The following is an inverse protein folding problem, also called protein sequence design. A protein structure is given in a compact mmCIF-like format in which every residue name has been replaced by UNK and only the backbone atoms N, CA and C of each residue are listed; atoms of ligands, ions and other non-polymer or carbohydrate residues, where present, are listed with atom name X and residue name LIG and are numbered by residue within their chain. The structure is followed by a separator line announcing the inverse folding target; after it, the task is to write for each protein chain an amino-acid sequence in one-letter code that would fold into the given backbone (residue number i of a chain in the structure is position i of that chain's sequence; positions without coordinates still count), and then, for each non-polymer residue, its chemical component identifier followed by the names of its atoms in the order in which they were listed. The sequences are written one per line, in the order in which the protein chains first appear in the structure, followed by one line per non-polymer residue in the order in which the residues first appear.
data_IF_318706563834
#
_entry.id   IF_318706563834
#
_cell.length_a   1.000
_cell.length_b   1.000
_cell.length_c   1.000
_cell.angle_alpha   90.00
_cell.angle_beta   90.00
_cell.angle_gamma   90.00
#
_symmetry.space_group_name_H-M   'P 1'
#
loop_
_entity.id
_entity.type
_entity.pdbx_description
1 polymer ?
#
# COMPACT_ATOMS: atom_id res chain seq x y z
N UNK A 1 0.59 -17.06 -18.05
CA UNK A 1 0.95 -18.51 -16.90
C UNK A 1 0.45 -17.95 -15.48
N UNK A 2 0.79 -16.46 -15.27
CA UNK A 2 0.71 -15.75 -14.09
C UNK A 2 -0.88 -15.09 -13.78
N UNK A 3 -2.00 -15.36 -14.67
CA UNK A 3 -3.31 -15.38 -14.18
C UNK A 3 -3.94 -16.57 -13.68
N UNK A 4 -3.10 -17.67 -13.79
CA UNK A 4 -4.00 -18.77 -13.06
C UNK A 4 -3.88 -18.85 -11.30
N UNK A 5 -3.17 -18.55 -10.96
CA UNK A 5 -3.45 -18.16 -9.30
C UNK A 5 -4.20 -17.34 -8.71
N UNK A 6 -4.19 -16.05 -9.88
CA UNK A 6 -5.45 -15.32 -9.70
C UNK A 6 -6.26 -15.43 -9.20
N UNK A 7 -6.78 -15.83 -10.61
CA UNK A 7 -8.15 -16.61 -11.16
C UNK A 7 -8.50 -17.67 -9.71
N UNK A 8 -8.06 -18.38 -8.97
CA UNK A 8 -8.06 -18.85 -8.16
C UNK A 8 -8.44 -18.23 -6.78
N UNK A 9 -7.59 -16.98 -6.12
CA UNK A 9 -7.39 -16.46 -5.12
C UNK A 9 -8.72 -15.35 -5.35
N UNK A 10 -9.10 -14.60 -6.36
CA UNK A 10 -10.50 -14.16 -6.44
C UNK A 10 -11.86 -15.15 -6.22
N UNK A 11 -11.63 -16.29 -6.77
CA UNK A 11 -12.98 -17.14 -6.47
C UNK A 11 -13.00 -17.18 -4.70
N UNK A 12 -12.18 -17.05 -3.70
CA UNK A 12 -12.28 -17.50 -2.16
C UNK A 12 -12.06 -16.43 -1.14
N UNK A 13 -11.86 -14.80 -1.75
CA UNK A 13 -11.29 -13.51 -0.46
C UNK A 13 -11.18 -12.40 -1.20
N UNK A 14 -11.11 -11.71 -0.44
CA UNK A 14 -11.15 -10.29 -0.27
C UNK A 14 -10.09 -9.46 -1.04
N UNK A 15 -9.73 -10.08 -2.34
CA UNK A 15 -8.66 -9.65 -2.99
C UNK A 15 -9.11 -8.47 -3.88
N UNK A 16 -9.46 -7.45 -3.66
CA UNK A 16 -10.04 -6.24 -4.44
C UNK A 16 -9.48 -5.69 -5.63
N UNK A 17 -7.85 -5.73 -5.13
CA UNK A 17 -6.89 -4.87 -6.35
C UNK A 17 -5.85 -5.43 -6.50
N UNK A 18 -5.24 -5.55 -7.71
CA UNK A 18 -4.53 -6.32 -8.18
C UNK A 18 -3.34 -5.08 -9.09
N UNK A 19 -2.29 -5.09 -8.85
CA UNK A 19 -1.50 -3.07 -8.78
C UNK A 19 -0.46 -4.04 -10.02
N UNK A 20 0.56 -2.39 -10.38
CA UNK A 20 1.52 -2.68 -10.76
C UNK A 20 2.44 -1.34 -10.44
N UNK A 21 3.95 -2.06 -10.68
CA UNK A 21 4.57 -0.40 -9.96
C UNK A 21 5.36 -0.14 -11.48
N UNK A 22 4.67 0.70 -12.18
CA UNK A 22 5.98 1.88 -13.11
C UNK A 22 5.89 0.68 -14.47
N UNK A 23 5.26 -0.41 -14.83
CA UNK A 23 4.91 -1.33 -16.07
C UNK A 23 3.84 -0.45 -16.70
N UNK A 24 4.32 -0.93 -18.16
CA UNK A 24 3.23 -0.94 -19.24
C UNK A 24 1.84 -2.21 -19.40
N UNK A 25 0.92 -1.90 -19.80
CA UNK A 25 -0.33 -2.97 -19.82
C UNK A 25 -0.14 -4.45 -20.14
N UNK A 26 0.70 -4.78 -20.66
CA UNK A 26 1.33 -6.51 -21.01
C UNK A 26 1.60 -7.18 -19.81
N UNK A 27 1.39 -6.84 -18.45
CA UNK A 27 0.89 -6.75 -17.29
C UNK A 27 1.45 -8.27 -16.50
N UNK A 28 2.77 -7.98 -16.18
CA UNK A 28 3.35 -8.61 -14.95
C UNK A 28 2.27 -8.07 -13.64
N UNK A 29 1.76 -8.88 -13.10
CA UNK A 29 1.53 -7.81 -11.48
C UNK A 29 2.83 -7.77 -10.78
N UNK A 30 2.77 -6.69 -10.03
CA UNK A 30 4.02 -6.86 -8.92
C UNK A 30 3.30 -7.01 -7.84
N UNK A 31 2.08 -6.63 -7.53
CA UNK A 31 1.68 -6.04 -5.76
C UNK A 31 0.10 -6.90 -6.35
N UNK A 32 -0.65 -6.92 -4.96
CA UNK A 32 -1.96 -7.19 -4.46
C UNK A 32 -2.58 -6.10 -3.78
N UNK A 33 -3.42 -5.40 -3.43
CA UNK A 33 -4.16 -5.19 -2.20
C UNK A 33 -5.25 -5.77 -1.32
N UNK A 34 -5.10 -6.38 0.15
CA UNK A 34 -5.63 -7.35 0.86
C UNK A 34 -6.82 -6.53 1.63
N UNK A 35 -7.90 -6.00 1.06
CA UNK A 35 -8.48 -4.55 1.82
C UNK A 35 -9.14 -4.80 3.09
N UNK A 36 -8.70 -4.72 4.08
CA UNK A 36 -9.16 -4.65 5.08
C UNK A 36 -10.08 -3.46 5.99
N UNK A 37 -10.03 -2.59 5.25
CA UNK A 37 -10.86 -1.08 5.12
C UNK A 37 -11.82 -0.63 6.07
N UNK A 38 -12.60 -1.83 5.44
CA UNK A 38 -14.60 -1.81 6.12
C UNK A 38 -14.28 -3.28 6.26
N UNK A 39 -15.43 -3.38 7.81
CA UNK A 39 -15.70 -4.48 7.96
C UNK A 39 -14.83 -5.07 9.88
N UNK A 40 -15.24 -6.37 9.93
CA UNK A 40 -14.39 -6.90 10.90
C UNK A 40 -12.74 -7.17 10.56
N UNK A 41 -11.69 -6.96 11.38
CA UNK A 41 -10.10 -7.58 11.24
C UNK A 41 -10.11 -8.99 11.60
N UNK A 42 -9.86 -9.81 11.14
CA UNK A 42 -9.40 -11.34 11.06
C UNK A 42 -7.88 -11.32 10.86
N UNK A 43 -7.21 -11.22 11.65
CA UNK A 43 -5.47 -11.58 10.74
C UNK A 43 -5.99 -13.07 10.26
N UNK A 44 -6.40 -14.47 10.91
CA UNK A 44 -6.61 -15.24 10.16
C UNK A 44 -7.01 -15.51 8.94
N UNK A 45 -7.68 -14.46 8.67
CA UNK A 45 -7.97 -14.67 7.17
C UNK A 45 -7.38 -14.18 5.87
N UNK A 46 -6.51 -12.75 6.31
CA UNK A 46 -5.27 -12.75 5.84
C UNK A 46 -4.06 -13.68 6.16
N UNK A 47 -3.82 -14.16 6.55
CA UNK A 47 -3.07 -15.84 6.69
C UNK A 47 -3.51 -16.63 5.87
N UNK A 48 -5.09 -16.89 5.62
CA UNK A 48 -5.17 -17.85 5.05
C UNK A 48 -4.80 -17.18 3.43
N UNK A 49 -5.07 -15.64 3.05
CA UNK A 49 -4.80 -15.47 1.85
C UNK A 49 -3.52 -15.40 1.69
N UNK A 50 -2.50 -15.30 2.38
CA UNK A 50 -1.04 -15.72 2.26
C UNK A 50 -0.76 -17.04 1.62
N UNK A 51 -1.51 -17.78 2.20
CA UNK A 51 -1.14 -19.67 2.51
C UNK A 51 -1.33 -19.51 0.80
N UNK A 52 -2.69 -19.02 0.27
CA UNK A 52 -2.78 -19.76 -0.87
C UNK A 52 -2.12 -18.79 -1.77
N UNK A 53 -1.36 -17.49 -1.61
CA UNK A 53 -0.93 -16.53 -2.76
C UNK A 53 0.65 -17.58 -3.12
N UNK A 54 1.33 -18.58 -1.92
CA UNK A 54 2.30 -19.56 -2.19
C UNK A 54 2.46 -20.83 -3.49
N UNK A 55 3.42 -20.29 -4.30
CA UNK A 55 3.42 -21.56 -5.04
C UNK A 55 4.57 -22.29 -4.95
N UNK A 56 4.22 -23.60 -4.60
CA UNK A 56 5.19 -24.52 -4.38
C UNK A 56 5.83 -24.49 -2.73
N UNK A 57 4.95 -23.98 -1.57
CA UNK A 57 5.54 -23.63 -0.30
C UNK A 57 6.75 -22.45 -0.63
N UNK A 58 6.88 -21.96 -1.57
CA UNK A 58 7.70 -21.04 -1.65
C UNK A 58 7.22 -19.68 -1.76
N UNK A 59 8.20 -18.13 -1.20
CA UNK A 59 8.01 -17.06 -1.09
C UNK A 59 6.75 -16.67 -2.05
N UNK A 60 6.03 -15.92 -2.18
CA UNK A 60 5.07 -15.36 -3.10
C UNK A 60 5.58 -14.84 -4.26
N UNK A 61 4.55 -14.70 -5.52
CA UNK A 61 5.26 -13.91 -6.70
C UNK A 61 5.12 -12.76 -7.18
N UNK A 62 3.97 -12.49 -6.21
CA UNK A 62 3.27 -11.08 -6.04
C UNK A 62 3.26 -10.77 -4.76
N UNK A 63 3.56 -9.63 -4.37
CA UNK A 63 3.75 -8.92 -3.00
C UNK A 63 2.88 -8.58 -2.47
N UNK A 64 2.16 -9.43 -1.24
CA UNK A 64 0.82 -8.61 -0.57
C UNK A 64 1.27 -7.55 -0.15
N UNK A 65 -0.06 -6.71 -0.29
CA UNK A 65 -0.39 -5.10 0.53
C UNK A 65 -1.53 -5.09 1.38
N UNK A 66 -1.45 -4.83 2.65
CA UNK A 66 -2.71 -4.78 3.24
C UNK A 66 -3.47 -3.33 3.43
N UNK A 67 -4.51 -3.46 3.04
CA UNK A 67 -4.78 -2.08 3.39
C UNK A 67 -5.37 -2.03 4.98
N UNK A 68 -5.07 -1.53 5.67
CA UNK A 68 -5.62 -1.41 7.29
C UNK A 68 -7.08 -0.96 7.64
N UNK A 69 -7.82 -1.83 8.55
CA UNK A 69 -8.68 -0.78 8.73
C UNK A 69 -8.78 0.49 9.21
N UNK A 70 -9.81 0.95 9.18
CA UNK A 70 -9.65 2.67 9.35
C UNK A 70 -9.60 2.97 10.41
N UNK A 71 -10.31 2.06 11.31
CA UNK A 71 -10.48 2.06 13.15
C UNK A 71 -9.18 2.21 13.90
N UNK A 72 -8.20 1.40 12.86
CA UNK A 72 -6.89 1.52 13.01
C UNK A 72 -5.90 2.67 13.02
N UNK A 73 -6.12 3.94 11.85
CA UNK A 73 -5.81 4.56 11.65
C UNK A 73 -4.94 5.81 12.60
N UNK A 74 -5.18 5.76 13.46
CA UNK A 74 -4.57 6.84 14.69
C UNK A 74 -3.44 5.57 15.49
N UNK A 75 -3.73 4.31 15.81
CA UNK A 75 -3.23 3.73 16.67
C UNK A 75 -3.11 1.96 15.67
N UNK A 76 -2.31 2.11 14.69
CA UNK A 76 -1.50 0.70 13.49
C UNK A 76 -1.36 -0.03 14.28
N UNK A 77 -0.36 0.33 15.50
CA UNK A 77 0.71 -0.62 15.84
C UNK A 77 0.60 -1.93 16.43
N UNK A 78 -0.47 -2.68 16.66
CA UNK A 78 -1.51 -3.66 16.60
C UNK A 78 -1.61 -4.65 15.81
N UNK A 79 -2.12 -3.99 14.76
CA UNK A 79 -2.21 -4.44 13.52
C UNK A 79 -1.68 -4.86 12.77
N UNK A 80 -0.66 -3.28 12.21
CA UNK A 80 0.82 -3.85 11.98
C UNK A 80 1.37 -4.73 12.35
N UNK A 81 1.87 -4.86 13.18
CA UNK A 81 3.21 -5.49 13.99
C UNK A 81 2.22 -6.93 13.55
N UNK A 82 0.72 -7.45 13.76
CA UNK A 82 0.29 -8.66 13.10
C UNK A 82 0.48 -8.64 11.83
N UNK A 83 -0.13 -8.12 10.94
CA UNK A 83 0.19 -8.23 9.73
C UNK A 83 1.59 -8.35 8.98
N UNK A 84 2.76 -8.01 9.65
CA UNK A 84 4.15 -7.78 9.16
C UNK A 84 4.44 -9.02 9.47
N UNK A 85 4.12 -9.59 11.04
CA UNK A 85 4.47 -10.70 11.33
C UNK A 85 4.09 -12.20 10.43
N UNK A 86 2.67 -11.87 9.81
CA UNK A 86 2.29 -12.57 9.40
C UNK A 86 3.11 -12.96 7.42
N UNK A 87 3.51 -11.96 7.34
CA UNK A 87 4.62 -11.63 5.68
C UNK A 87 4.15 -10.95 5.04
N UNK A 88 3.55 -9.72 5.24
CA UNK A 88 2.86 -9.00 3.65
C UNK A 88 4.41 -8.19 3.63
N UNK A 89 4.47 -7.50 2.64
CA UNK A 89 5.12 -6.76 2.02
C UNK A 89 5.29 -4.75 2.01
N UNK A 90 4.38 -4.87 2.55
CA UNK A 90 3.41 -3.39 2.52
C UNK A 90 2.25 -2.92 3.47
N UNK A 91 1.81 -2.01 3.58
CA UNK A 91 0.86 -1.74 4.40
C UNK A 91 0.21 -0.10 3.50
N UNK A 92 -0.83 -0.24 3.54
CA UNK A 92 -1.27 1.03 2.58
C UNK A 92 -2.39 1.60 4.07
N UNK A 93 -2.30 2.58 4.35
CA UNK A 93 -2.31 3.25 5.71
C UNK A 93 -3.90 4.74 5.25
N UNK A 94 -4.63 3.89 5.13
CA UNK A 94 -6.43 4.48 4.93
C UNK A 94 -6.32 6.25 5.94
N UNK A 95 -6.66 7.13 4.72
CA UNK A 95 -7.04 8.64 5.03
C UNK A 95 -6.32 9.36 6.34
N UNK A 96 -4.81 9.26 6.18
CA UNK A 96 -3.49 9.84 6.75
C UNK A 96 -4.57 11.84 6.08
N UNK A 97 -4.98 12.14 7.42
CA UNK A 97 -4.65 13.74 7.55
C UNK A 97 -3.63 14.78 7.89
N UNK A 98 -2.30 13.73 9.03
CA UNK A 98 -1.58 15.04 9.93
C UNK A 98 -0.23 13.65 9.70
N UNK A 99 0.92 14.86 9.47
CA UNK A 99 2.04 14.88 9.29
C UNK A 99 2.25 13.57 10.75
N UNK A 100 1.79 13.74 12.17
CA UNK A 100 1.73 12.72 13.25
C UNK A 100 1.26 11.43 12.41
N UNK A 101 -0.06 11.60 12.22
CA UNK A 101 -0.51 10.19 11.78
C UNK A 101 0.36 9.54 10.34
N UNK A 102 1.07 10.13 10.16
CA UNK A 102 2.28 9.47 8.63
C UNK A 102 3.37 9.09 9.41
N UNK A 103 3.57 9.66 10.46
CA UNK A 103 4.74 9.63 11.19
C UNK A 103 4.66 7.96 12.46
N UNK A 104 3.60 7.88 12.97
CA UNK A 104 3.32 6.64 13.55
C UNK A 104 2.94 5.72 12.56
N UNK A 105 2.33 6.06 11.17
CA UNK A 105 2.42 4.69 10.18
C UNK A 105 3.98 3.97 10.08
N UNK A 106 4.61 5.00 9.85
CA UNK A 106 5.83 4.72 9.63
C UNK A 106 6.49 4.16 10.64
N UNK A 107 6.29 4.40 11.69
CA UNK A 107 7.06 4.07 12.93
C UNK A 107 6.80 2.43 13.02
N UNK A 108 5.50 2.23 12.69
CA UNK A 108 4.39 0.83 13.32
C UNK A 108 5.35 -0.29 12.63
N UNK A 109 5.53 0.02 11.07
CA UNK A 109 6.66 -0.39 10.42
C UNK A 109 7.84 -1.12 10.73
N UNK A 110 8.39 -0.85 11.49
CA UNK A 110 10.13 -0.73 11.47
C UNK A 110 10.03 -0.99 12.97
N UNK A 111 11.13 -2.27 12.75
CA UNK A 111 12.29 -2.29 13.94
C UNK A 111 12.65 -1.58 14.98
N UNK A 112 12.99 -1.62 16.23
CA UNK A 112 13.66 -0.68 17.32
C UNK A 112 15.08 -0.32 16.41
N UNK A 113 15.43 0.37 16.19
CA UNK A 113 16.53 0.98 15.86
C UNK A 113 17.59 0.93 17.44
N UNK A 114 18.97 0.58 17.44
CA UNK A 114 19.84 1.06 18.49
C UNK A 114 20.13 2.84 18.39
N UNK A 115 20.25 3.27 19.93
CA UNK A 115 20.00 4.76 19.71
C UNK A 115 21.12 5.54 18.79
N UNK A 116 22.28 5.26 18.70
CA UNK A 116 23.25 5.16 17.41
C UNK A 116 22.92 5.32 16.44
N UNK A 117 21.76 4.60 15.70
CA UNK A 117 21.66 4.39 14.28
C UNK A 117 21.34 5.67 13.70
N UNK A 118 22.10 6.00 12.36
CA UNK A 118 21.72 7.32 11.71
C UNK A 118 20.02 7.43 10.64
N UNK A 119 19.38 6.74 11.29
CA UNK A 119 18.22 6.23 10.87
C UNK A 119 17.24 6.19 11.57
N UNK A 120 17.52 6.89 12.69
CA UNK A 120 16.58 6.47 14.19
C UNK A 120 15.38 6.80 13.83
N UNK A 121 15.64 8.23 12.73
CA UNK A 121 13.99 8.99 12.93
C UNK A 121 13.07 8.67 11.72
N UNK A 122 11.56 7.89 11.90
CA UNK A 122 10.99 8.00 12.75
C UNK A 122 11.62 6.70 13.83
N UNK A 123 11.18 6.42 14.99
CA UNK A 123 12.10 5.29 15.79
C UNK A 123 10.63 4.24 15.33
N UNK A 124 11.36 2.96 15.59
CA UNK A 124 10.58 1.97 15.33
C UNK A 124 9.81 1.57 16.44
N UNK A 125 8.75 1.16 16.12
CA UNK A 125 7.52 0.99 17.31
C UNK A 125 7.09 -1.15 17.02
N UNK A 126 7.45 -1.30 15.99
CA UNK A 126 7.08 -3.19 15.62
C UNK A 126 7.37 -4.29 16.74
N UNK A 127 8.20 -3.23 17.64
CA UNK A 127 8.82 -4.18 18.85
C UNK A 127 10.02 -5.60 17.84
N UNK A 128 10.42 -6.49 18.79
CA UNK A 128 11.33 -7.74 18.61
C UNK A 128 10.95 -8.74 17.91
N UNK A 129 9.87 -8.98 17.58
CA UNK A 129 8.82 -10.00 16.74
C UNK A 129 9.59 -10.24 15.44
N UNK A 130 8.96 -11.36 15.06
CA UNK A 130 9.10 -11.67 13.45
C UNK A 130 8.22 -12.59 12.56
N UNK A 131 7.48 -12.98 13.68
CA UNK A 131 6.61 -13.91 13.69
C UNK A 131 6.91 -14.89 12.50
N UNK A 132 5.66 -15.42 11.97
CA UNK A 132 6.03 -16.64 10.84
C UNK A 132 6.94 -15.59 9.51
N UNK A 133 6.61 -14.46 9.21
CA UNK A 133 7.05 -13.66 8.24
C UNK A 133 8.90 -14.08 7.51
N UNK A 134 9.92 -14.38 8.32
CA UNK A 134 11.29 -15.21 7.76
C UNK A 134 10.72 -16.01 6.84
N UNK A 135 9.83 -17.27 7.20
CA UNK A 135 9.55 -18.25 6.35
C UNK A 135 8.81 -18.14 5.59
N UNK A 136 7.80 -16.56 5.66
CA UNK A 136 7.14 -16.37 4.52
C UNK A 136 7.78 -15.92 3.16
N UNK A 137 8.83 -15.02 3.52
CA UNK A 137 9.60 -14.57 2.87
C UNK A 137 10.95 -14.99 2.17
N UNK A 138 10.81 -16.29 2.51
CA UNK A 138 12.31 -17.55 2.16
C UNK A 138 13.31 -17.17 2.72
N UNK A 139 13.64 -16.42 4.00
CA UNK A 139 14.73 -16.47 4.81
C UNK A 139 14.69 -16.86 6.11
N UNK A 140 15.93 -16.56 6.49
CA UNK A 140 16.47 -16.54 8.19
C UNK A 140 15.61 -15.32 8.43
N UNK A 141 15.65 -15.55 10.19
CA UNK A 141 15.52 -14.60 10.87
C UNK A 141 16.40 -13.02 10.85
N UNK A 142 17.65 -13.09 10.77
CA UNK A 142 18.53 -12.44 10.55
C UNK A 142 18.42 -11.88 8.92
N UNK A 143 18.30 -12.49 8.38
CA UNK A 143 17.64 -11.64 6.69
C UNK A 143 16.89 -11.05 7.12
N UNK A 144 15.64 -11.50 7.66
CA UNK A 144 14.73 -10.64 7.12
C UNK A 144 14.47 -9.34 8.08
N UNK A 145 15.23 -9.74 9.09
CA UNK A 145 15.55 -8.34 10.23
C UNK A 145 16.04 -7.49 9.94
N UNK A 146 17.18 -7.81 9.12
CA UNK A 146 18.13 -6.84 7.84
C UNK A 146 17.49 -6.37 6.84
N UNK A 147 16.09 -6.90 6.48
CA UNK A 147 15.28 -6.55 5.04
C UNK A 147 14.43 -5.70 5.12
N UNK A 148 13.76 -6.31 6.59
CA UNK A 148 12.45 -5.60 6.62
C UNK A 148 12.05 -4.03 7.28
N UNK A 149 13.38 -3.26 6.84
CA UNK A 149 12.49 -2.42 7.15
C UNK A 149 12.04 -1.27 5.37
N UNK A 150 11.33 -0.26 6.16
CA UNK A 150 10.81 1.15 4.62
C UNK A 150 11.80 1.33 4.02
N UNK A 151 11.41 1.05 2.72
CA UNK A 151 11.85 1.48 1.58
C UNK A 151 10.76 3.15 1.46
N UNK A 152 11.79 4.59 1.01
CA UNK A 152 13.33 4.30 0.65
C UNK A 152 13.87 4.63 2.01
N UNK A 153 13.15 4.54 3.26
CA UNK A 153 14.17 5.60 4.37
C UNK A 153 15.56 4.50 4.59
N UNK A 154 15.15 3.07 4.54
CA UNK A 154 16.41 2.36 3.69
C UNK A 154 16.59 1.58 2.64
N UNK A 155 17.57 2.17 1.97
CA UNK A 155 17.73 1.33 0.33
C UNK A 155 17.74 0.29 -0.04
N UNK A 156 17.65 -0.55 0.89
CA UNK A 156 18.38 -2.08 1.23
C UNK A 156 16.74 -2.85 1.47
N UNK A 157 15.89 -1.83 2.29
CA UNK A 157 14.28 -2.16 2.69
C UNK A 157 13.22 -2.90 1.70
N UNK A 158 12.97 -3.48 2.21
CA UNK A 158 11.70 -4.53 1.10
C UNK A 158 10.13 -3.93 1.99
N UNK A 159 10.02 -3.28 2.75
CA UNK A 159 8.35 -2.90 3.07
C UNK A 159 8.39 -1.69 2.21
N UNK A 160 6.97 -1.11 1.89
CA UNK A 160 6.44 -0.01 1.45
C UNK A 160 4.78 0.02 2.11
N UNK A 161 5.11 1.54 2.84
CA UNK A 161 4.44 2.57 3.22
C UNK A 161 3.78 2.71 2.14
N UNK A 162 2.40 2.96 2.34
CA UNK A 162 1.39 3.30 1.20
C UNK A 162 0.55 4.70 1.59
N UNK A 163 1.19 6.09 2.26
CA UNK A 163 0.16 6.42 2.65
C UNK A 163 -1.08 6.79 1.73
N UNK A 164 -2.24 6.77 2.18
CA UNK A 164 -3.55 7.07 1.30
C UNK A 164 -3.82 8.42 1.57
N UNK A 165 -4.29 9.61 0.72
CA UNK A 165 -4.45 10.92 0.74
C UNK A 165 -5.87 10.59 -0.03
N UNK A 166 -6.95 10.73 0.82
CA UNK A 166 -8.25 10.76 0.40
C UNK A 166 -9.36 11.79 1.04
N UNK A 167 -8.85 12.80 1.65
CA UNK A 167 -9.81 13.90 1.93
C UNK A 167 -9.13 15.38 1.55
N UNK A 168 -9.90 16.37 1.89
CA UNK A 168 -9.10 17.76 2.02
C UNK A 168 -8.53 18.21 3.09
N UNK A 169 -8.62 17.69 4.38
CA UNK A 169 -7.77 17.84 5.11
C UNK A 169 -6.12 17.14 5.07
N UNK A 170 -6.01 15.99 4.66
CA UNK A 170 -5.04 15.29 4.12
C UNK A 170 -4.62 15.75 2.46
N UNK A 171 -5.14 16.67 1.77
CA UNK A 171 -4.31 17.56 0.76
C UNK A 171 -3.83 19.01 1.09
N UNK A 172 -4.60 19.48 2.30
CA UNK A 172 -3.96 20.65 2.61
C UNK A 172 -2.87 20.24 3.68
N UNK A 173 -2.49 19.31 4.81
CA UNK A 173 -1.48 18.72 5.46
C UNK A 173 0.03 18.15 4.53
N UNK A 174 -0.71 17.80 3.05
CA UNK A 174 0.22 17.02 2.45
C UNK A 174 1.72 17.30 2.04
N UNK A 175 2.25 18.60 2.08
CA UNK A 175 3.73 19.26 2.45
C UNK A 175 4.10 18.64 4.19
N UNK A 176 3.34 18.94 4.92
CA UNK A 176 3.87 18.25 6.24
C UNK A 176 4.26 17.13 6.30
N UNK A 177 2.66 16.04 5.67
CA UNK A 177 3.00 14.59 5.36
C UNK A 177 4.42 14.15 4.77
N UNK A 178 4.69 14.73 3.65
CA UNK A 178 5.78 14.56 3.12
C UNK A 178 7.14 14.46 3.76
N UNK A 179 7.15 15.46 4.54
CA UNK A 179 8.41 15.56 6.03
C UNK A 179 9.00 14.61 6.38
N UNK A 180 8.08 13.71 6.08
CA UNK A 180 7.73 12.27 7.26
C UNK A 180 8.89 11.41 6.21
N UNK A 181 10.08 10.79 6.78
CA UNK A 181 11.08 9.66 6.41
C UNK A 181 10.41 8.65 6.26
N UNK A 182 10.49 7.37 5.02
CA UNK A 182 10.12 6.62 4.53
C UNK A 182 8.66 5.79 4.50
N UNK A 183 8.19 7.45 3.75
CA UNK A 183 6.81 7.26 3.00
C UNK A 183 7.42 6.84 1.68
N UNK A 184 6.76 5.47 1.01
CA UNK A 184 7.10 4.97 -0.01
C UNK A 184 6.35 5.43 -1.02
N UNK A 185 5.04 5.50 -0.90
CA UNK A 185 4.09 5.63 -2.08
C UNK A 185 3.07 6.91 -1.34
N UNK A 186 2.51 7.83 -1.62
CA UNK A 186 1.39 8.31 -1.52
C UNK A 186 0.29 7.34 -2.75
N UNK A 187 -1.31 7.16 -2.33
CA UNK A 187 -1.96 6.56 -2.58
C UNK A 187 -3.66 7.56 -2.95
N UNK A 188 -3.77 7.72 -3.74
CA UNK A 188 -5.16 8.80 -3.86
C UNK A 188 -6.62 7.97 -3.28
N UNK A 189 -7.10 8.22 -2.58
CA UNK A 189 -8.82 7.75 -2.93
C UNK A 189 -9.80 8.63 -3.37
N UNK A 190 -9.90 8.27 -4.67
CA UNK A 190 -10.94 9.60 -5.43
C UNK A 190 -12.20 9.32 -4.49
N UNK A 191 -12.89 8.53 -4.41
CA UNK A 191 -14.33 7.83 -3.71
C UNK A 191 -14.33 8.94 -2.32
N UNK A 192 -13.50 8.67 -1.26
CA UNK A 192 -13.67 9.34 -0.40
C UNK A 192 -12.94 11.16 -0.81
N UNK A 193 -12.51 10.97 -1.59
CA UNK A 193 -11.88 12.74 -2.03
C UNK A 193 -13.57 13.07 -2.68
N UNK A 194 -14.25 12.38 -3.54
CA UNK A 194 -15.43 12.57 -3.81
C UNK A 194 -16.26 12.78 -2.32
N UNK A 195 -16.51 12.28 -1.70
CA UNK A 195 -17.03 12.60 -0.25
C UNK A 195 -16.70 13.69 0.36
N UNK A 196 -15.57 13.79 0.79
CA UNK A 196 -15.05 14.95 1.15
C UNK A 196 -14.96 16.07 0.73
N UNK A 197 -15.76 16.19 -0.82
CA UNK A 197 -15.62 17.52 -1.81
C UNK A 197 -16.78 17.59 -1.61
N UNK A 198 -17.99 16.74 -1.33
CA UNK A 198 -19.65 16.86 -1.87
C UNK A 198 -19.78 16.80 -3.31
N UNK A 199 -18.70 15.65 -3.94
CA UNK A 199 -18.68 16.06 -5.28
C UNK A 199 -19.68 14.81 -5.75
N UNK A 200 -19.93 14.30 -7.15
CA UNK A 200 -21.16 13.77 -7.72
C UNK A 200 -20.30 12.40 -7.72
N UNK A 201 -19.05 11.99 -7.35
CA UNK A 201 -18.38 11.13 -7.74
C UNK A 201 -16.77 11.02 -8.12
N UNK A 202 -15.76 9.95 -8.09
CA UNK A 202 -14.48 9.92 -8.50
C UNK A 202 -13.99 10.50 -9.38
N UNK A 203 -15.19 10.57 -10.57
CA UNK A 203 -14.38 11.19 -11.72
C UNK A 203 -15.14 12.65 -12.10
N UNK A 204 -15.40 13.06 -10.72
CA UNK A 204 -15.89 14.73 -10.75
C UNK A 204 -14.83 15.55 -11.86
N UNK A 205 -14.84 16.46 -12.01
CA UNK A 205 -13.95 16.89 -12.63
C UNK A 205 -12.80 18.17 -11.52
N UNK A 206 -13.83 18.32 -10.18
CA UNK A 206 -13.39 18.61 -9.03
C UNK A 206 -12.32 18.16 -8.46
N UNK A 207 -12.60 16.31 -8.44
CA UNK A 207 -11.74 15.49 -7.97
C UNK A 207 -10.85 15.36 -8.92
N UNK A 208 -10.85 15.52 -9.65
CA UNK A 208 -9.51 15.34 -10.98
C UNK A 208 -8.87 16.38 -10.82
N UNK A 209 -8.86 17.48 -10.82
CA UNK A 209 -7.84 18.87 -10.27
C UNK A 209 -7.50 18.58 -9.04
N UNK A 210 -8.33 18.08 -8.01
CA UNK A 210 -7.25 17.41 -6.45
C UNK A 210 -6.21 16.20 -6.85
N UNK A 211 -6.81 15.37 -7.54
CA UNK A 211 -5.77 14.30 -7.99
C UNK A 211 -4.64 14.67 -8.87
N UNK A 212 -4.84 15.42 -10.17
CA UNK A 212 -4.00 16.15 -10.18
C UNK A 212 -2.83 17.00 -9.62
N UNK A 213 -3.28 17.96 -8.48
CA UNK A 213 -2.59 18.94 -7.57
C UNK A 213 -1.85 17.78 -6.86
N UNK A 214 -2.22 16.40 -5.98
CA UNK A 214 -1.33 15.58 -5.32
C UNK A 214 -0.45 15.12 -6.60
N UNK A 215 -0.67 14.85 -7.36
CA UNK A 215 0.53 14.46 -8.14
C UNK A 215 1.39 15.34 -8.59
N UNK A 216 1.11 16.49 -8.92
CA UNK A 216 2.58 17.33 -8.81
C UNK A 216 3.19 17.74 -7.86
N UNK A 217 2.66 17.71 -6.56
CA UNK A 217 3.73 17.80 -5.33
C UNK A 217 4.59 16.56 -5.03
N UNK A 218 3.82 15.54 -5.59
CA UNK A 218 3.93 13.77 -5.62
C UNK A 218 5.80 14.10 -6.93
N UNK A 219 5.23 14.37 -7.57
CA UNK A 219 6.61 14.77 -8.86
C UNK A 219 7.57 15.79 -8.56
N UNK A 220 7.27 16.45 -7.99
CA UNK A 220 8.43 17.52 -7.26
C UNK A 220 9.19 17.17 -6.36
N UNK A 221 8.65 16.39 -5.74
CA UNK A 221 9.59 15.77 -4.73
C UNK A 221 10.37 14.11 -4.70
N UNK A 222 9.48 13.82 -5.97
CA UNK A 222 10.31 12.82 -6.43
C UNK A 222 9.41 11.52 -5.56
N UNK A 223 8.75 11.82 -5.06
CA UNK A 223 7.61 10.65 -4.15
C UNK A 223 6.93 9.89 -5.20
N UNK A 224 7.11 7.95 -5.43
CA UNK A 224 5.81 7.51 -6.08
C UNK A 224 4.20 7.87 -5.61
N UNK A 225 3.68 8.22 -6.33
CA UNK A 225 2.16 8.72 -6.64
C UNK A 225 1.14 7.10 -7.34
N UNK A 226 0.61 7.04 -6.21
CA UNK A 226 -0.52 5.90 -6.75
C UNK A 226 -1.68 6.48 -6.88
N UNK A 227 -2.57 5.48 -7.75
CA UNK A 227 -4.13 5.44 -7.95
C UNK A 227 -5.06 4.16 -8.30
N UNK A 228 -6.20 4.61 -7.93
CA UNK A 228 -6.89 3.06 -8.33
C UNK A 228 -7.75 3.54 -9.42
N UNK A 229 -7.68 2.20 -10.33
CA UNK A 229 -8.04 2.21 -11.13
C UNK A 229 -9.62 1.30 -11.21
N UNK A 230 -10.73 1.56 -11.63
CA UNK A 230 -12.03 0.57 -11.58
C UNK A 230 -12.36 1.05 -12.89
N UNK A 231 -12.44 -0.28 -13.41
CA UNK A 231 -13.06 -0.31 -14.57
C UNK A 231 -13.94 -1.81 -14.81
N UNK A 232 -14.69 -1.52 -16.16
CA UNK A 232 -16.44 -2.21 -16.28
C UNK A 232 -15.45 -2.98 -17.61
N UNK A 233 -14.02 -2.74 -17.93
CA UNK A 233 -13.74 -4.00 -18.85
C UNK A 233 -12.28 -3.86 -18.49
N UNK A 234 -11.57 -4.90 -19.10
CA UNK A 234 -9.92 -4.73 -19.28
C UNK A 234 -9.81 -3.57 -20.39
N UNK A 235 -10.28 -3.34 -21.79
CA UNK A 235 -9.55 -2.71 -22.58
C UNK A 235 -10.24 -1.04 -21.75
N UNK A 236 -10.90 -1.15 -20.92
CA UNK A 236 -10.82 0.49 -20.56
C UNK A 236 -10.02 0.70 -18.78
N UNK A 237 -9.64 -0.44 -18.67
CA UNK A 237 -8.66 -0.40 -17.38
C UNK A 237 -7.23 -0.30 -18.31
N UNK A 238 -6.89 -1.17 -19.43
CA UNK A 238 -5.65 -0.57 -19.96
C UNK A 238 -5.92 0.71 -20.37
N UNK A 239 -6.72 1.47 -21.14
CA UNK A 239 -6.77 2.90 -21.49
C UNK A 239 -6.54 3.39 -20.57
N UNK A 240 -6.96 3.47 -19.27
CA UNK A 240 -6.84 3.81 -18.06
C UNK A 240 -5.23 4.12 -17.20
N UNK A 241 -5.02 2.54 -17.36
CA UNK A 241 -3.52 2.56 -17.04
C UNK A 241 -2.60 3.31 -17.37
N UNK A 242 -2.57 3.27 -18.79
CA UNK A 242 -2.11 4.12 -20.05
C UNK A 242 -2.05 5.74 -19.71
N UNK A 243 -3.28 6.13 -19.73
CA UNK A 243 -3.24 7.69 -19.66
C UNK A 243 -2.83 7.58 -18.03
N UNK A 244 -2.90 7.20 -16.82
CA UNK A 244 -2.54 7.75 -15.37
C UNK A 244 -1.08 7.41 -15.53
N UNK A 245 -0.53 6.21 -16.04
CA UNK A 245 1.09 6.36 -16.44
C UNK A 245 1.96 7.58 -17.12
N UNK A 246 1.02 7.94 -18.01
CA UNK A 246 1.21 9.11 -19.15
C UNK A 246 1.56 10.16 -18.53
N UNK A 247 0.77 10.61 -17.30
CA UNK A 247 0.78 11.63 -16.38
C UNK A 247 1.76 11.58 -15.17
N UNK A 248 2.33 10.41 -15.25
CA UNK A 248 3.55 10.41 -13.84
C UNK A 248 2.87 9.38 -12.77
N UNK A 249 2.10 8.62 -12.57
CA UNK A 249 1.70 7.81 -11.55
C UNK A 249 2.58 6.69 -11.71
N UNK A 250 2.87 6.36 -10.57
CA UNK A 250 3.91 5.33 -10.56
C UNK A 250 3.30 4.00 -10.25
N UNK A 251 2.34 3.95 -9.37
CA UNK A 251 1.69 2.73 -8.72
C UNK A 251 0.02 2.53 -8.96
N UNK A 252 0.34 1.34 -9.75
CA UNK A 252 -1.66 1.45 -9.95
C UNK A 252 -1.94 0.13 -9.60
N UNK A 253 -3.43 -0.15 -8.92
CA UNK A 253 -3.83 -0.61 -8.45
C UNK A 253 -5.29 -0.84 -9.44
N UNK A 254 -5.61 -2.13 -10.29
CA UNK A 254 -6.62 -2.18 -11.05
C UNK A 254 -7.55 -3.04 -10.55
N UNK A 255 -8.78 -3.06 -10.28
CA UNK A 255 -9.64 -3.40 -10.34
C UNK A 255 -10.94 -3.45 -11.69
N UNK A 256 -11.26 -4.91 -12.22
CA UNK A 256 -11.87 -4.82 -13.78
C UNK A 256 -13.56 -5.13 -12.46
N UNK A 257 -14.42 -5.19 -12.72
CA UNK A 257 -15.71 -5.47 -12.51
C UNK A 257 -16.64 -6.28 -13.54
N UNK A 258 -15.22 -7.15 -14.21
CA UNK A 258 -15.72 -8.02 -14.74
C UNK A 258 -16.54 -9.24 -14.23
N UNK A 259 -17.96 -9.01 -15.51
CA UNK A 259 -18.85 -9.98 -15.07
C UNK A 259 -18.38 -11.84 -15.11
#
# INVERSE_FOLDING_TARGET
PWLQPWKRLKSHWHLDWIGTFTRTPEMDIDFTVIDEQYGEFDINDVRKVLVDMRVNNRSPIVAPIVRIPLAARDAPQDVVRQLLDAGVFGIMFPDIETQEQATTAISSMRFPQTADAADQVPPGLRGSGSGSAPGYWGMSEEEYRTQADVWPLDPAGKLVAMIQIESLTGIRALNEILEVPGIGVIFLGPTDLASSTGAEGPNAPTVEALVQEVLQVCLARNIPCGYPIVANSHQEAERETARRLAEGFKVLAVMTRAQ
#
